data_IF_697927458908
#
_entry.id   IF_697927458908
#
_cell.length_a   1.000
_cell.length_b   1.000
_cell.length_c   1.000
_cell.angle_alpha   90.00
_cell.angle_beta   90.00
_cell.angle_gamma   90.00
#
_symmetry.space_group_name_H-M   'P 1'
#
loop_
_entity.id
_entity.type
_entity.pdbx_description
1 polymer ?
#
# COMPACT_ATOMS: atom_id res chain seq x y z
N UNK A 1 -10.88 -7.35 9.39
CA UNK A 1 -9.87 -8.02 8.25
C UNK A 1 -9.89 -9.87 8.87
N UNK A 2 -9.74 -10.75 8.05
CA UNK A 2 -10.24 -11.93 8.24
C UNK A 2 -9.76 -12.54 9.53
N UNK A 3 -10.26 -13.43 10.52
CA UNK A 3 -9.75 -14.69 11.16
C UNK A 3 -10.78 -16.00 10.68
N UNK A 4 -10.42 -16.39 9.72
CA UNK A 4 -10.48 -18.26 9.77
C UNK A 4 -9.29 -18.63 9.82
N UNK A 5 -9.80 -19.66 10.98
CA UNK A 5 -8.69 -21.11 11.32
C UNK A 5 -9.22 -21.63 12.39
N UNK A 6 -10.24 -22.37 11.69
CA UNK A 6 -10.50 -23.94 12.41
C UNK A 6 -9.67 -24.83 12.45
N UNK A 7 -8.73 -24.90 12.90
CA UNK A 7 -7.84 -26.53 12.76
C UNK A 7 -8.34 -27.90 13.53
N UNK A 8 -8.86 -28.19 12.56
CA UNK A 8 -9.25 -29.59 13.09
C UNK A 8 -8.10 -30.74 12.92
N UNK A 9 -7.80 -31.12 14.22
CA UNK A 9 -6.62 -31.92 14.36
C UNK A 9 -7.73 -33.18 14.66
N UNK A 10 -7.41 -34.15 13.98
CA UNK A 10 -7.52 -35.52 14.01
C UNK A 10 -6.55 -36.48 14.37
N UNK A 11 -6.54 -37.16 15.81
CA UNK A 11 -5.89 -37.76 15.94
C UNK A 11 -6.07 -38.83 16.83
N UNK A 12 -5.69 -40.31 16.48
CA UNK A 12 -6.74 -41.67 16.77
C UNK A 12 -5.86 -42.02 18.21
N UNK A 13 -6.47 -42.76 19.26
CA UNK A 13 -6.64 -43.79 19.69
C UNK A 13 -5.55 -44.03 21.16
N UNK A 14 -6.56 -45.00 21.76
CA UNK A 14 -5.80 -45.69 22.92
C UNK A 14 -5.68 -45.77 23.93
N UNK A 15 -6.29 -46.61 24.86
CA UNK A 15 -6.47 -47.26 25.87
C UNK A 15 -6.10 -46.36 27.41
N UNK A 16 -6.65 -47.40 28.21
CA UNK A 16 -6.76 -47.44 29.77
C UNK A 16 -7.72 -46.47 30.75
N UNK A 17 -8.51 -47.45 30.82
CA UNK A 17 -9.12 -46.73 32.62
C UNK A 17 -8.47 -46.05 33.01
N UNK A 18 -9.80 -45.79 34.34
CA UNK A 18 -9.13 -44.86 35.40
C UNK A 18 -10.26 -43.76 36.17
N UNK A 19 -11.09 -44.13 36.90
CA UNK A 19 -12.01 -42.96 37.43
C UNK A 19 -11.04 -42.08 38.37
N UNK A 20 -11.78 -40.83 37.79
CA UNK A 20 -11.87 -39.78 39.19
C UNK A 20 -12.59 -38.31 38.14
N UNK A 21 -13.79 -38.52 37.99
CA UNK A 21 -15.13 -37.73 38.28
C UNK A 21 -15.03 -36.89 39.44
N UNK A 22 -14.77 -36.16 40.39
CA UNK A 22 -14.94 -35.65 41.25
C UNK A 22 -16.12 -34.63 40.51
N UNK A 23 -17.45 -34.82 40.57
CA UNK A 23 -18.57 -33.31 40.49
C UNK A 23 -18.22 -32.45 41.12
N UNK A 24 -18.01 -31.39 40.55
CA UNK A 24 -18.18 -30.14 41.18
C UNK A 24 -19.75 -29.84 40.82
N UNK A 25 -20.59 -29.83 41.76
CA UNK A 25 -21.89 -29.32 41.65
C UNK A 25 -21.14 -27.62 41.58
N UNK A 26 -21.83 -27.10 40.37
CA UNK A 26 -21.75 -25.61 40.50
C UNK A 26 -23.86 -25.77 39.70
N UNK A 27 -24.05 -25.38 41.15
CA UNK A 27 -25.64 -25.03 41.30
C UNK A 27 -25.66 -23.58 40.74
N UNK A 28 -26.34 -23.30 38.81
CA UNK A 28 -26.40 -22.39 38.33
C UNK A 28 -27.70 -22.42 38.94
N UNK A 29 -28.83 -21.10 39.05
CA UNK A 29 -30.25 -21.20 39.79
C UNK A 29 -30.38 -20.56 37.89
N UNK A 30 -31.07 -21.36 37.32
CA UNK A 30 -32.00 -21.46 35.89
C UNK A 30 -33.31 -20.70 36.38
N UNK A 31 -32.87 -19.51 35.66
CA UNK A 31 -34.02 -18.76 35.62
C UNK A 31 -35.34 -19.78 34.80
N UNK A 32 -36.60 -19.79 35.95
CA UNK A 32 -37.65 -20.38 35.36
C UNK A 32 -38.50 -19.47 34.04
N UNK A 33 -38.48 -20.31 33.27
CA UNK A 33 -39.29 -20.08 31.62
C UNK A 33 -40.59 -20.27 32.20
N UNK A 34 -41.45 -19.20 31.91
CA UNK A 34 -42.82 -19.27 31.92
C UNK A 34 -43.36 -20.01 31.03
N UNK A 35 -44.33 -21.24 32.32
CA UNK A 35 -44.37 -22.52 31.66
C UNK A 35 -45.57 -21.98 30.48
N UNK A 36 -45.51 -23.09 29.10
CA UNK A 36 -46.45 -22.95 28.57
C UNK A 36 -47.83 -22.59 28.97
N UNK A 37 -48.42 -21.46 28.44
CA UNK A 37 -49.78 -21.55 28.86
C UNK A 37 -50.55 -22.80 28.97
N UNK A 38 -51.81 -23.11 29.83
CA UNK A 38 -52.71 -24.23 29.76
C UNK A 38 -53.11 -24.00 28.74
N UNK A 39 -54.05 -24.92 28.60
CA UNK A 39 -55.09 -25.27 27.18
C UNK A 39 -56.34 -24.01 27.95
N UNK A 40 -56.54 -23.97 28.87
CA UNK A 40 -57.67 -22.88 29.61
C UNK A 40 -57.31 -21.23 29.27
N UNK A 41 -55.77 -21.32 29.55
CA UNK A 41 -55.24 -19.71 29.16
C UNK A 41 -55.06 -19.81 27.50
N UNK A 42 -55.71 -20.26 26.55
CA UNK A 42 -55.37 -19.72 25.37
C UNK A 42 -56.83 -19.10 24.98
N UNK A 43 -56.99 -18.33 23.79
CA UNK A 43 -58.12 -17.71 23.42
C UNK A 43 -59.56 -18.50 23.17
N UNK A 44 -60.39 -18.67 23.37
CA UNK A 44 -61.50 -19.82 22.93
C UNK A 44 -61.47 -19.29 21.50
N UNK A 45 -61.33 -20.50 20.29
CA UNK A 45 -61.88 -19.94 18.99
C UNK A 45 -63.49 -19.47 18.70
N UNK A 46 -63.65 -18.67 18.39
CA UNK A 46 -65.12 -18.05 18.54
C UNK A 46 -65.84 -18.83 17.80
N UNK A 47 -67.22 -19.42 17.94
CA UNK A 47 -67.63 -20.07 17.67
C UNK A 47 -67.59 -20.53 16.31
N UNK A 48 -68.21 -19.44 15.80
CA UNK A 48 -68.16 -19.56 14.05
C UNK A 48 -67.31 -20.03 13.65
N UNK A 49 -65.66 -19.41 13.79
CA UNK A 49 -64.40 -20.00 13.31
C UNK A 49 -64.18 -21.94 13.64
N UNK A 50 -65.11 -22.03 15.00
CA UNK A 50 -64.86 -23.62 15.03
C UNK A 50 -65.94 -24.23 14.44
N UNK A 51 -66.60 -23.97 13.92
CA UNK A 51 -67.94 -24.77 13.12
C UNK A 51 -67.62 -24.27 11.50
N UNK A 52 -67.04 -23.57 11.22
CA UNK A 52 -66.61 -23.01 9.94
C UNK A 52 -64.99 -24.53 9.87
N UNK A 53 -64.60 -25.06 11.06
CA UNK A 53 -63.36 -25.39 10.81
C UNK A 53 -63.75 -27.35 11.33
N UNK A 54 -64.76 -26.91 11.64
CA UNK A 54 -65.36 -28.64 11.90
C UNK A 54 -66.35 -29.03 10.49
N UNK A 55 -67.14 -27.99 10.38
CA UNK A 55 -67.69 -27.99 8.97
C UNK A 55 -66.60 -28.18 7.33
N UNK A 56 -65.59 -27.71 7.51
CA UNK A 56 -64.23 -27.46 6.67
C UNK A 56 -64.20 -28.72 5.76
N UNK A 57 -64.92 -29.07 4.44
CA UNK A 57 -64.49 -30.17 3.77
C UNK A 57 -63.37 -29.83 2.92
N UNK A 58 -62.43 -30.64 3.04
CA UNK A 58 -61.05 -30.77 2.41
C UNK A 58 -61.36 -30.70 0.91
N UNK A 59 -62.25 -31.33 0.57
CA UNK A 59 -62.69 -31.70 -0.88
C UNK A 59 -62.69 -30.09 -1.83
N UNK A 60 -63.13 -29.60 -0.84
CA UNK A 60 -62.90 -28.10 -1.67
C UNK A 60 -61.76 -27.06 -1.39
N UNK A 61 -60.67 -27.51 -1.20
CA UNK A 61 -58.87 -27.33 -1.45
C UNK A 61 -58.85 -27.78 -3.15
N UNK A 62 -58.74 -26.56 -3.83
CA UNK A 62 -57.75 -27.05 -5.20
C UNK A 62 -56.44 -28.21 -4.72
N UNK A 63 -56.49 -29.02 -5.69
CA UNK A 63 -55.65 -29.94 -6.12
C UNK A 63 -54.27 -29.08 -6.31
N UNK A 64 -53.40 -28.78 -5.55
CA UNK A 64 -51.98 -28.93 -6.21
C UNK A 64 -51.52 -29.78 -7.01
N UNK A 65 -50.92 -29.32 -7.98
CA UNK A 65 -50.58 -30.11 -8.91
C UNK A 65 -48.68 -30.37 -8.43
N UNK A 66 -48.47 -31.36 -7.97
CA UNK A 66 -46.87 -31.26 -7.64
C UNK A 66 -46.10 -32.04 -8.29
N UNK A 67 -44.94 -31.14 -9.44
CA UNK A 67 -44.13 -31.61 -10.77
C UNK A 67 -43.28 -32.26 -9.51
N UNK A 68 -42.83 -33.57 -9.13
CA UNK A 68 -42.22 -34.00 -9.29
C UNK A 68 -40.77 -33.89 -10.34
N UNK A 69 -39.79 -33.43 -10.01
CA UNK A 69 -38.53 -33.46 -11.21
C UNK A 69 -37.63 -34.25 -10.99
N UNK A 70 -38.08 -35.53 -10.75
CA UNK A 70 -36.89 -36.59 -11.35
C UNK A 70 -36.17 -37.11 -12.35
N UNK A 71 -35.91 -36.17 -13.40
CA UNK A 71 -34.94 -36.13 -14.22
C UNK A 71 -34.38 -37.19 -14.16
N UNK A 72 -34.33 -38.29 -15.04
CA UNK A 72 -33.31 -39.40 -14.92
C UNK A 72 -32.16 -38.75 -15.79
N UNK A 73 -30.96 -39.35 -15.63
CA UNK A 73 -29.68 -38.41 -16.07
C UNK A 73 -29.39 -39.30 -17.60
N UNK A 74 -29.44 -38.07 -18.39
CA UNK A 74 -29.04 -38.13 -19.63
C UNK A 74 -28.15 -38.90 -20.07
N UNK A 75 -28.53 -39.61 -21.28
CA UNK A 75 -27.57 -40.42 -21.95
C UNK A 75 -26.17 -39.96 -22.01
N UNK A 76 -25.72 -38.26 -22.01
CA UNK A 76 -24.69 -37.37 -22.02
C UNK A 76 -23.89 -37.99 -20.54
N UNK A 77 -24.58 -37.67 -19.55
CA UNK A 77 -24.18 -37.68 -18.81
C UNK A 77 -23.61 -38.77 -18.13
N UNK A 78 -24.13 -39.75 -18.23
CA UNK A 78 -23.89 -41.54 -18.16
C UNK A 78 -22.74 -41.47 -18.58
N UNK A 79 -22.68 -41.05 -20.01
CA UNK A 79 -21.21 -41.16 -20.91
C UNK A 79 -20.20 -40.34 -20.24
N UNK A 80 -20.14 -39.16 -19.71
CA UNK A 80 -19.22 -38.11 -18.93
C UNK A 80 -18.91 -38.91 -17.77
N UNK A 81 -20.06 -39.79 -17.59
CA UNK A 81 -19.54 -40.21 -15.88
C UNK A 81 -18.74 -41.67 -16.13
N UNK A 82 -19.05 -42.09 -17.07
CA UNK A 82 -18.16 -43.03 -17.13
C UNK A 82 -16.79 -43.16 -18.47
N UNK A 83 -16.41 -42.14 -18.91
CA UNK A 83 -15.30 -41.43 -19.08
C UNK A 83 -14.21 -40.93 -18.11
N UNK A 84 -14.76 -40.24 -17.30
CA UNK A 84 -14.45 -39.60 -15.78
C UNK A 84 -14.05 -41.39 -14.79
N UNK A 85 -14.95 -41.94 -14.90
CA UNK A 85 -14.36 -43.30 -13.85
C UNK A 85 -13.21 -44.11 -14.93
N UNK A 86 -13.25 -44.04 -16.33
CA UNK A 86 -12.47 -44.51 -17.11
C UNK A 86 -11.09 -44.46 -16.43
N UNK A 87 -11.21 -43.18 -16.52
CA UNK A 87 -10.14 -41.73 -16.29
C UNK A 87 -9.12 -41.92 -15.12
N UNK A 88 -9.88 -42.45 -13.87
CA UNK A 88 -9.76 -42.37 -12.36
C UNK A 88 -8.93 -43.24 -12.52
N UNK A 89 -9.80 -44.80 -12.65
CA UNK A 89 -9.61 -45.72 -12.52
C UNK A 89 -7.90 -46.39 -13.21
N UNK A 90 -7.75 -45.78 -14.60
CA UNK A 90 -6.78 -45.84 -15.18
C UNK A 90 -5.49 -45.09 -14.52
N UNK A 91 -5.64 -43.80 -13.80
CA UNK A 91 -4.69 -43.39 -13.01
C UNK A 91 -4.02 -44.35 -12.03
N UNK A 92 -5.51 -44.73 -11.01
CA UNK A 92 -5.47 -45.98 -9.93
C UNK A 92 -4.42 -46.95 -10.22
N UNK A 93 -4.74 -47.45 -11.30
CA UNK A 93 -4.25 -48.35 -11.67
C UNK A 93 -2.86 -48.22 -12.45
N UNK A 94 -2.44 -46.98 -12.48
CA UNK A 94 -1.21 -46.81 -13.70
C UNK A 94 -0.26 -47.31 -12.96
N UNK A 95 0.33 -48.54 -13.29
CA UNK A 95 2.43 -48.95 -13.49
C UNK A 95 2.97 -47.79 -13.40
N UNK A 96 3.51 -47.40 -12.45
CA UNK A 96 4.50 -46.17 -12.55
C UNK A 96 5.89 -47.28 -12.52
N UNK A 97 6.04 -48.86 -13.20
CA UNK A 97 6.91 -49.48 -13.26
C UNK A 97 7.59 -48.73 -15.26
N UNK A 98 6.36 -48.73 -15.84
CA UNK A 98 6.33 -48.14 -17.34
C UNK A 98 6.52 -47.02 -17.24
N UNK A 99 6.58 -46.28 -16.22
CA UNK A 99 7.65 -45.03 -16.91
C UNK A 99 8.96 -45.02 -16.88
N UNK A 100 9.18 -44.21 -17.89
CA UNK A 100 10.70 -44.07 -18.21
C UNK A 100 11.69 -43.77 -17.36
N UNK A 101 12.59 -44.10 -16.71
CA UNK A 101 13.48 -43.44 -15.88
C UNK A 101 14.53 -42.47 -16.17
N UNK A 102 13.77 -41.61 -15.28
CA UNK A 102 14.81 -40.59 -15.89
C UNK A 102 15.87 -39.59 -14.56
N UNK A 103 17.18 -40.29 -15.21
CA UNK A 103 18.39 -39.66 -13.85
C UNK A 103 17.78 -38.33 -13.46
N UNK A 104 17.74 -37.68 -12.69
CA UNK A 104 17.65 -36.17 -12.15
C UNK A 104 19.31 -36.06 -11.78
N UNK A 105 19.83 -35.27 -12.52
CA UNK A 105 21.26 -34.91 -11.77
C UNK A 105 20.96 -33.45 -11.08
N UNK A 106 20.93 -33.29 -10.10
CA UNK A 106 20.93 -32.17 -8.76
C UNK A 106 22.39 -31.75 -8.73
N UNK A 107 22.58 -30.85 -9.60
CA UNK A 107 23.96 -30.09 -9.55
C UNK A 107 24.19 -29.01 -8.43
N UNK A 108 24.95 -29.77 -7.57
CA UNK A 108 25.36 -28.16 -6.62
C UNK A 108 26.89 -28.43 -7.04
N UNK A 109 27.38 -27.81 -7.79
CA UNK A 109 28.83 -27.40 -8.31
C UNK A 109 29.47 -26.55 -7.11
N UNK A 110 30.52 -27.04 -6.23
CA UNK A 110 31.30 -26.34 -5.40
C UNK A 110 31.68 -25.20 -5.76
N UNK A 111 31.54 -24.04 -5.10
CA UNK A 111 32.02 -22.73 -5.53
C UNK A 111 33.43 -22.85 -6.62
N UNK A 112 33.15 -22.14 -7.26
CA UNK A 112 34.85 -22.13 -8.22
C UNK A 112 35.61 -21.00 -7.09
N UNK A 113 36.90 -21.09 -7.78
CA UNK A 113 38.17 -20.37 -7.10
C UNK A 113 37.56 -18.81 -6.92
N UNK A 114 37.21 -18.81 -8.42
CA UNK A 114 36.91 -17.36 -8.57
C UNK A 114 35.74 -16.69 -7.70
N UNK A 115 34.72 -17.26 -7.32
CA UNK A 115 33.59 -16.95 -6.47
C UNK A 115 34.30 -16.95 -4.76
N UNK A 116 35.13 -18.00 -4.25
CA UNK A 116 35.91 -18.06 -3.14
C UNK A 116 37.09 -16.61 -2.90
N UNK A 117 37.29 -16.18 -3.89
CA UNK A 117 38.20 -15.31 -3.75
C UNK A 117 37.78 -13.92 -3.98
N UNK A 118 36.70 -13.75 -4.80
CA UNK A 118 35.31 -12.36 -5.09
C UNK A 118 34.77 -12.39 -3.12
N UNK A 119 33.83 -13.55 -2.69
CA UNK A 119 33.89 -13.40 -1.16
C UNK A 119 34.91 -13.10 -0.28
N UNK A 120 36.37 -13.75 -0.41
CA UNK A 120 37.21 -13.32 0.63
C UNK A 120 37.49 -11.42 0.35
N UNK A 121 37.39 -11.21 -0.93
CA UNK A 121 37.86 -10.10 -1.21
C UNK A 121 36.85 -8.75 -0.56
N UNK A 122 35.37 -9.03 -1.03
CA UNK A 122 34.51 -8.41 0.04
C UNK A 122 34.19 -8.53 1.63
N UNK A 123 35.03 -9.93 1.82
CA UNK A 123 34.74 -10.44 3.68
C UNK A 123 35.95 -8.97 3.98
N UNK A 124 36.88 -8.76 3.15
CA UNK A 124 37.78 -8.29 3.53
C UNK A 124 38.08 -6.35 3.56
N UNK A 125 36.89 -6.36 2.28
CA UNK A 125 37.07 -4.89 2.80
C UNK A 125 36.15 -4.74 3.63
N UNK A 126 34.66 -4.88 3.70
CA UNK A 126 33.82 -5.22 5.02
C UNK A 126 34.57 -4.91 6.21
N UNK A 127 35.12 -6.02 6.30
CA UNK A 127 36.10 -5.90 7.95
C UNK A 127 36.93 -4.42 7.86
N UNK A 128 37.81 -3.82 7.01
CA UNK A 128 38.40 -2.91 6.80
C UNK A 128 37.88 -1.70 7.29
N UNK A 129 36.48 -1.81 6.39
CA UNK A 129 35.97 -0.58 6.87
C UNK A 129 34.81 -0.15 9.03
N UNK A 130 34.63 -1.54 9.04
CA UNK A 130 33.89 -1.88 9.90
C UNK A 130 34.80 -1.68 11.48
N UNK A 131 36.26 -2.18 11.54
CA UNK A 131 37.30 -1.69 12.25
C UNK A 131 38.30 -0.38 11.66
N UNK A 132 37.90 -0.02 10.95
CA UNK A 132 38.56 1.28 10.15
C UNK A 132 38.56 2.39 11.76
N UNK A 133 39.99 2.50 12.37
CA UNK A 133 40.20 3.01 13.08
C UNK A 133 40.27 4.87 12.54
N UNK A 134 39.53 5.74 13.07
CA UNK A 134 39.13 7.17 12.62
C UNK A 134 40.30 8.09 13.21
N UNK A 135 40.82 7.66 14.07
CA UNK A 135 41.95 8.57 15.17
C UNK A 135 43.36 8.49 14.22
N UNK A 136 43.07 7.31 13.11
CA UNK A 136 44.46 7.84 11.50
C UNK A 136 43.84 8.75 10.52
N UNK A 137 42.72 9.21 10.63
CA UNK A 137 42.08 10.21 9.88
C UNK A 137 43.32 11.32 9.95
N UNK A 138 43.71 11.97 9.00
CA UNK A 138 44.13 13.31 9.12
C UNK A 138 43.06 14.66 9.78
N UNK A 139 43.18 15.13 10.87
CA UNK A 139 41.88 16.01 11.26
C UNK A 139 42.22 17.40 10.60
N UNK A 140 41.18 17.89 9.79
CA UNK A 140 40.92 19.04 8.93
C UNK A 140 40.35 19.88 9.50
N UNK A 141 40.57 20.84 10.14
CA UNK A 141 39.63 22.03 10.60
C UNK A 141 39.49 22.92 9.18
N UNK A 142 38.50 22.72 9.14
CA UNK A 142 37.56 24.08 7.96
C UNK A 142 37.92 25.14 8.87
N UNK A 143 38.39 26.48 8.26
CA UNK A 143 38.14 27.23 8.26
C UNK A 143 37.23 27.97 7.74
N UNK A 144 36.21 28.27 8.01
CA UNK A 144 35.16 29.40 7.27
C UNK A 144 35.52 30.64 7.19
N UNK A 145 35.81 31.12 5.71
CA UNK A 145 36.34 32.67 5.95
C UNK A 145 35.38 33.55 5.76
N UNK A 146 34.71 33.91 6.92
CA UNK A 146 33.94 34.93 6.93
C UNK A 146 35.37 36.26 7.68
N UNK A 147 35.85 36.54 6.72
CA UNK A 147 36.58 37.90 7.04
C UNK A 147 36.02 38.90 6.87
N UNK A 148 35.58 39.79 7.65
CA UNK A 148 34.87 40.90 7.96
C UNK A 148 35.41 42.16 7.11
N UNK A 149 34.63 42.61 6.32
CA UNK A 149 35.05 43.80 5.16
C UNK A 149 36.08 44.66 5.98
N UNK A 150 37.48 44.91 5.05
CA UNK A 150 38.42 45.68 5.73
C UNK A 150 37.52 47.09 5.77
N UNK A 151 38.52 47.77 6.81
CA UNK A 151 37.97 48.97 7.38
C UNK A 151 38.29 50.46 5.90
N UNK A 152 39.05 49.95 5.01
CA UNK A 152 38.93 50.75 3.69
C UNK A 152 37.65 50.41 2.77
N UNK A 153 37.01 49.17 2.46
CA UNK A 153 36.27 48.80 2.26
C UNK A 153 34.64 49.65 2.65
N UNK A 154 34.87 49.62 4.02
CA UNK A 154 33.48 49.94 5.04
C UNK A 154 33.73 52.04 4.42
N UNK A 155 34.64 52.16 4.51
CA UNK A 155 35.27 53.62 4.26
C UNK A 155 34.88 54.60 3.02
N UNK A 156 35.28 52.92 1.89
CA UNK A 156 34.90 53.53 0.45
C UNK A 156 33.30 53.45 0.21
N UNK A 157 32.91 52.10 1.01
CA UNK A 157 31.06 52.27 0.88
C UNK A 157 30.52 53.14 1.32
N UNK A 158 30.94 53.93 2.69
CA UNK A 158 30.05 55.10 3.10
C UNK A 158 30.20 56.37 2.39
N UNK A 159 31.28 56.21 1.82
CA UNK A 159 31.76 57.65 1.13
C UNK A 159 30.96 57.12 -0.19
N UNK A 160 30.65 56.52 -0.97
CA UNK A 160 29.90 55.88 -1.95
C UNK A 160 28.21 56.70 -1.78
N UNK A 161 27.90 56.15 -0.35
CA UNK A 161 26.57 56.20 -0.20
C UNK A 161 26.00 57.89 0.27
N UNK A 162 27.15 58.28 0.58
CA UNK A 162 26.79 59.75 0.89
C UNK A 162 27.08 60.48 -0.07
N UNK A 163 27.71 60.45 -1.09
CA UNK A 163 27.91 60.64 -2.37
C UNK A 163 26.37 60.66 -3.33
N UNK A 164 25.94 59.34 -3.35
CA UNK A 164 24.30 58.79 -4.03
C UNK A 164 23.58 59.87 -3.30
N UNK A 165 23.57 59.89 -1.65
CA UNK A 165 22.28 60.44 -1.19
C UNK A 165 22.54 61.95 -1.23
N UNK A 166 23.64 62.64 -1.41
CA UNK A 166 23.91 64.10 -1.58
C UNK A 166 23.52 64.56 -2.88
N UNK A 167 23.46 63.23 -4.04
CA UNK A 167 22.70 63.53 -5.23
C UNK A 167 21.26 63.62 -5.27
N UNK A 168 20.92 62.63 -4.62
CA UNK A 168 19.51 62.41 -4.49
C UNK A 168 18.60 63.78 -3.99
N UNK A 169 19.17 63.96 -2.49
CA UNK A 169 18.68 65.04 -1.61
C UNK A 169 19.31 66.46 -2.27
N UNK A 170 19.77 66.11 -3.99
CA UNK A 170 20.15 67.95 -3.58
C UNK A 170 19.01 68.92 -4.60
N UNK A 171 18.82 70.27 -3.78
CA UNK A 171 18.04 70.76 -3.77
C UNK A 171 18.42 71.64 -5.17
N UNK A 172 17.90 71.61 -6.05
CA UNK A 172 18.16 72.13 -7.39
C UNK A 172 17.56 73.98 -7.37
N UNK A 173 16.91 73.79 -6.43
CA UNK A 173 16.77 75.40 -6.23
C UNK A 173 17.62 76.64 -5.69
N UNK A 174 18.77 75.54 -5.47
CA UNK A 174 20.30 76.18 -4.48
C UNK A 174 21.19 76.62 -5.94
N UNK A 175 21.09 75.75 -6.52
CA UNK A 175 21.41 76.50 -8.10
C UNK A 175 21.44 77.91 -8.30
N UNK A 176 22.91 78.49 -8.30
CA UNK A 176 23.05 79.81 -9.01
C UNK A 176 22.01 80.07 -10.38
N UNK A 177 21.19 81.10 -10.28
CA UNK A 177 21.06 81.10 -12.07
C UNK A 177 22.02 81.40 -13.10
N UNK A 178 22.38 80.93 -14.06
CA UNK A 178 23.60 81.60 -15.19
C UNK A 178 23.16 82.07 -16.16
N UNK A 179 23.05 83.08 -16.66
CA UNK A 179 22.50 83.32 -18.22
C UNK A 179 23.61 82.81 -18.98
N UNK A 180 23.45 82.00 -20.29
CA UNK A 180 23.74 81.91 -21.07
C UNK A 180 23.69 82.02 -22.46
N UNK A 181 24.64 83.09 -22.99
CA UNK A 181 24.85 83.13 -24.10
C UNK A 181 24.78 82.39 -25.59
N UNK A 182 23.78 81.54 -25.94
CA UNK A 182 23.99 80.73 -27.23
C UNK A 182 23.94 81.89 -27.99
N UNK A 183 25.24 81.88 -28.69
CA UNK A 183 25.08 82.48 -30.38
C UNK A 183 25.58 81.30 -31.55
N UNK A 184 24.21 81.55 -31.78
CA UNK A 184 24.09 81.26 -33.19
C UNK A 184 23.65 81.99 -34.31
N UNK A 185 25.08 82.70 -34.68
CA UNK A 185 24.94 83.57 -35.64
C UNK A 185 25.01 82.69 -36.76
N UNK A 186 23.61 83.22 -37.91
CA UNK A 186 23.68 82.53 -39.18
C UNK A 186 24.37 82.82 -40.05
N UNK A 187 24.85 81.38 -40.49
CA UNK A 187 25.93 81.86 -41.43
C UNK A 187 25.67 82.95 -42.61
N UNK A 188 26.62 83.68 -42.78
CA UNK A 188 27.13 84.86 -43.59
C UNK A 188 26.44 84.21 -45.52
N UNK A 189 25.91 84.97 -46.63
CA UNK A 189 25.56 84.32 -47.95
C UNK A 189 27.41 84.36 -48.24
N UNK A 190 28.29 84.80 -47.81
CA UNK A 190 29.51 84.58 -48.57
C UNK A 190 30.10 82.81 -48.04
N UNK A 191 29.56 82.35 -46.81
CA UNK A 191 29.71 80.91 -46.67
C UNK A 191 28.49 80.20 -47.45
N UNK A 192 27.80 80.17 -47.40
CA UNK A 192 26.76 80.06 -48.03
C UNK A 192 26.99 79.64 -49.51
N UNK A 193 27.79 80.26 -49.99
CA UNK A 193 27.93 80.65 -51.49
C UNK A 193 29.21 79.63 -51.65
N UNK A 194 30.12 79.91 -51.05
CA UNK A 194 31.68 79.01 -50.54
C UNK A 194 30.87 77.57 -50.74
N UNK A 195 30.10 77.42 -50.28
CA UNK A 195 29.69 75.80 -49.93
C UNK A 195 29.26 75.25 -50.66
N UNK A 196 27.98 75.96 -51.82
CA UNK A 196 27.76 75.89 -53.11
C UNK A 196 27.75 75.18 -54.34
N UNK A 197 29.44 76.15 -54.14
CA UNK A 197 30.65 75.82 -54.97
C UNK A 197 31.22 74.68 -54.88
N UNK A 198 31.31 74.04 -53.72
CA UNK A 198 32.27 72.13 -53.37
C UNK A 198 30.75 71.20 -54.01
#
# INVERSE_FOLDING_TARGET
MYDILILITNETSSSSKGKLLKKIEMSCPVPAAPAPPALKDLPKVAGDLKSELEGFKSSKLKNADTQEKIVLPSAEDVAAEKTEKALIAGIEHFDTSKLKHTETQEKNPLPDKEVVLQERTHQTLLSGVEHFDKTTMKHTTTTEKVVLPDKTVIEQEKGQRNLISGIENFDSSKLKHAETQEKNPLPTKEIIDQEKKA
#
